data_IF_021959365935
#
_entry.id   IF_021959365935
#
_cell.length_a   1.000
_cell.length_b   1.000
_cell.length_c   1.000
_cell.angle_alpha   90.00
_cell.angle_beta   90.00
_cell.angle_gamma   90.00
#
_symmetry.space_group_name_H-M   'P 1'
#
loop_
_entity.id
_entity.type
_entity.pdbx_description
1 polymer ?
#
# COMPACT_ATOMS: atom_id res chain seq x y z
N UNK A 1 7.23 17.00 -1.49
CA UNK A 1 6.08 17.41 -0.72
C UNK A 1 4.91 16.59 -1.88
N UNK A 2 3.58 16.36 -1.63
CA UNK A 2 2.25 15.68 -1.47
C UNK A 2 2.61 15.14 -3.14
N UNK A 3 3.08 16.46 -4.00
CA UNK A 3 2.56 15.84 -5.76
C UNK A 3 4.21 14.84 -6.16
N UNK A 4 4.94 15.50 -5.61
CA UNK A 4 5.81 14.50 -6.07
C UNK A 4 5.83 13.48 -5.77
N UNK A 5 5.83 13.02 -4.07
CA UNK A 5 5.26 11.43 -3.77
C UNK A 5 4.24 10.97 -4.75
N UNK A 6 2.90 11.32 -5.32
CA UNK A 6 2.44 10.64 -6.04
C UNK A 6 3.09 10.62 -7.35
N UNK A 7 4.14 11.44 -8.15
CA UNK A 7 4.57 11.03 -9.22
C UNK A 7 5.22 10.02 -9.25
N UNK A 8 6.09 10.04 -7.72
CA UNK A 8 6.92 8.63 -7.77
C UNK A 8 6.60 7.56 -7.66
N UNK A 9 5.05 7.54 -7.02
CA UNK A 9 4.37 6.50 -6.72
C UNK A 9 3.45 6.12 -8.05
N UNK A 10 3.15 6.98 -8.87
CA UNK A 10 2.69 6.78 -9.89
C UNK A 10 3.69 6.13 -11.49
N UNK A 11 5.09 6.38 -10.95
CA UNK A 11 6.40 6.06 -11.84
C UNK A 11 6.63 4.49 -10.94
N UNK A 12 6.69 4.16 -10.24
CA UNK A 12 6.92 2.97 -9.45
C UNK A 12 5.42 1.68 -10.03
N UNK A 13 4.44 2.50 -9.98
CA UNK A 13 3.32 1.93 -10.24
C UNK A 13 3.85 0.96 -11.94
N UNK A 14 4.14 2.15 -12.83
CA UNK A 14 4.22 2.34 -14.15
C UNK A 14 5.22 0.75 -14.83
N UNK A 15 6.04 1.28 -13.56
CA UNK A 15 7.99 0.51 -14.10
C UNK A 15 7.84 -1.26 -14.29
N UNK A 16 6.42 -2.07 -13.92
CA UNK A 16 6.44 -2.81 -14.16
C UNK A 16 7.42 -3.68 -13.09
N UNK A 17 8.17 -3.78 -12.08
CA UNK A 17 8.83 -3.60 -11.11
C UNK A 17 7.53 -4.36 -9.64
N UNK A 18 8.00 -5.14 -9.22
CA UNK A 18 6.92 -5.32 -8.32
C UNK A 18 7.12 -4.64 -6.68
N UNK A 19 5.60 -4.08 -7.01
CA UNK A 19 5.56 -2.71 -6.22
C UNK A 19 4.25 -3.40 -5.02
N UNK A 20 4.69 -3.15 -4.00
CA UNK A 20 3.42 -3.45 -2.49
C UNK A 20 3.27 -1.83 -1.96
N UNK A 21 1.96 -1.68 -1.89
CA UNK A 21 1.05 -0.70 -1.20
C UNK A 21 1.14 -1.44 0.35
N UNK A 22 1.69 -0.88 0.96
CA UNK A 22 1.75 -0.93 2.59
C UNK A 22 0.52 -0.04 3.43
N UNK A 23 -0.02 -0.67 3.67
CA UNK A 23 -1.60 0.02 3.89
C UNK A 23 -2.01 0.31 5.80
N UNK A 24 -2.75 1.21 5.81
CA UNK A 24 -3.33 1.30 7.60
C UNK A 24 -4.15 2.43 7.72
N UNK A 25 -5.26 2.10 8.69
CA UNK A 25 -6.32 2.81 9.27
C UNK A 25 -6.99 2.89 8.29
N UNK A 26 -7.48 4.20 7.97
CA UNK A 26 -8.77 4.24 7.36
C UNK A 26 -8.37 3.13 5.52
N UNK A 27 -7.16 3.37 4.98
CA UNK A 27 -6.88 2.57 3.64
C UNK A 27 -6.92 1.35 3.74
N UNK A 28 -7.33 0.50 5.17
CA UNK A 28 -8.03 -1.25 4.74
C UNK A 28 -9.16 -1.77 5.50
N UNK A 29 -10.29 -0.37 5.56
CA UNK A 29 -11.45 -0.55 5.67
C UNK A 29 -12.28 0.41 4.08
N UNK A 30 -13.70 0.08 4.55
CA UNK A 30 -14.74 0.83 4.05
C UNK A 30 -14.18 1.04 2.43
N UNK A 31 -14.22 2.41 2.22
CA UNK A 31 -14.18 2.76 0.81
C UNK A 31 -12.45 2.92 0.66
N UNK A 32 -11.39 3.40 1.31
CA UNK A 32 -9.94 2.77 1.62
C UNK A 32 -9.91 1.60 0.91
N UNK A 33 -10.38 1.10 1.09
CA UNK A 33 -10.08 -0.61 1.32
C UNK A 33 -10.57 -0.79 -0.83
N UNK A 34 -11.33 -0.35 -0.75
CA UNK A 34 -12.34 -0.56 -2.29
C UNK A 34 -11.36 0.08 -3.03
N UNK A 35 -10.56 1.31 -3.12
CA UNK A 35 -10.20 2.13 -3.92
C UNK A 35 -8.68 1.35 -3.70
N UNK A 36 -7.77 0.74 -2.94
CA UNK A 36 -6.62 0.11 -3.00
C UNK A 36 -6.83 -1.22 -3.75
N UNK A 37 -7.92 -1.74 -3.37
CA UNK A 37 -8.25 -3.09 -4.46
C UNK A 37 -8.16 -2.87 -6.30
N UNK A 38 -8.91 -1.56 -6.47
CA UNK A 38 -8.68 -1.22 -7.82
C UNK A 38 -7.45 -0.70 -8.30
N UNK A 39 -6.80 -0.09 -7.38
CA UNK A 39 -5.31 0.06 -7.97
C UNK A 39 -4.52 -1.21 -7.89
N UNK A 40 -4.46 -2.07 -7.01
CA UNK A 40 -3.77 -3.09 -7.44
C UNK A 40 -4.36 -4.44 -8.61
N UNK A 41 -5.60 -4.01 -8.47
CA UNK A 41 -6.45 -5.26 -10.09
C UNK A 41 -5.93 -4.48 -10.77
N UNK A 42 -5.66 -3.41 -11.23
CA UNK A 42 -5.03 -2.15 -12.51
C UNK A 42 -3.82 -2.17 -12.63
N UNK A 43 -2.63 -2.13 -11.67
CA UNK A 43 -1.45 -2.14 -11.57
C UNK A 43 -0.28 -3.65 -11.45
N UNK A 44 -1.43 -4.48 -10.95
CA UNK A 44 -0.77 -5.93 -9.96
C UNK A 44 0.06 -5.64 -8.87
N UNK A 45 0.05 -4.23 -8.44
CA UNK A 45 0.68 -4.44 -7.03
C UNK A 45 -0.03 -5.31 -5.64
N UNK A 46 0.92 -5.67 -4.82
CA UNK A 46 0.44 -6.69 -3.99
C UNK A 46 -0.07 -5.45 -2.60
N UNK A 47 -1.26 -5.66 -1.97
CA UNK A 47 -1.65 -5.05 -0.84
C UNK A 47 -1.09 -5.52 0.44
N UNK A 48 -0.50 -5.24 1.37
CA UNK A 48 -0.16 -5.67 2.28
C UNK A 48 -0.67 -4.42 3.73
N UNK A 49 -1.26 -4.89 4.51
CA UNK A 49 -1.43 -4.18 5.90
C UNK A 49 -0.53 -4.68 6.79
N UNK A 50 -0.02 -3.47 7.72
CA UNK A 50 0.49 -2.96 8.56
C UNK A 50 -0.06 -4.43 10.25
N UNK A 51 1.46 -4.69 10.40
CA UNK A 51 0.86 -5.60 11.58
C UNK A 51 0.06 -5.21 12.72
N UNK A 52 0.14 -3.91 12.69
CA UNK A 52 -0.30 -3.47 14.34
C UNK A 52 -1.93 -2.81 13.96
N UNK A 53 -2.64 -2.78 12.69
CA UNK A 53 -4.01 -2.59 12.26
C UNK A 53 -4.99 -3.10 13.30
N UNK A 54 -5.89 -2.75 13.67
CA UNK A 54 -6.71 -3.68 14.89
C UNK A 54 -7.48 -3.88 13.99
N UNK A 55 -8.20 -3.27 12.55
CA UNK A 55 -9.62 -3.83 11.86
C UNK A 55 -8.80 -4.51 10.54
N UNK A 56 -9.17 -4.75 9.52
CA UNK A 56 -8.94 -4.89 7.94
C UNK A 56 -10.41 -5.42 7.81
N UNK A 57 -11.44 -4.80 6.82
CA UNK A 57 -12.37 -5.28 6.61
C UNK A 57 -11.73 -6.99 5.55
N UNK A 58 -12.49 -7.68 5.19
CA UNK A 58 -12.89 -8.66 4.56
C UNK A 58 -13.50 -8.06 3.10
N UNK A 59 -13.05 -7.95 2.02
CA UNK A 59 -13.76 -7.70 0.47
C UNK A 59 -14.16 -9.52 0.02
N UNK A 60 -15.48 -9.85 0.00
CA UNK A 60 -15.71 -10.29 -0.83
C UNK A 60 -15.74 -10.53 -2.30
N UNK A 61 -14.84 -11.04 -2.85
CA UNK A 61 -14.34 -10.69 -4.75
C UNK A 61 -13.93 -9.55 -4.94
N UNK A 62 -12.65 -8.85 -3.53
CA UNK A 62 -11.71 -8.01 -4.17
C UNK A 62 -10.13 -8.59 -3.80
N UNK A 63 -9.57 -7.90 -4.34
CA UNK A 63 -7.77 -8.14 -3.90
C UNK A 63 -7.82 -8.55 -2.17
N UNK A 64 -7.26 -9.42 -2.34
CA UNK A 64 -6.79 -9.82 -0.52
C UNK A 64 -5.76 -8.61 0.00
N UNK A 65 -6.42 -8.00 1.41
CA UNK A 65 -5.00 -7.36 2.02
C UNK A 65 -4.70 -8.50 2.75
N UNK A 66 -3.29 -9.19 2.59
CA UNK A 66 -3.09 -9.73 3.95
C UNK A 66 -2.18 -9.04 4.83
N UNK A 67 -1.78 -9.17 6.01
CA UNK A 67 -1.24 -8.62 7.01
C UNK A 67 0.85 -9.15 7.33
N UNK A 68 1.60 -7.98 7.32
CA UNK A 68 2.60 -8.31 7.24
C UNK A 68 3.25 -9.14 8.47
N UNK A 69 3.73 -9.88 8.79
CA UNK A 69 3.95 -10.99 9.66
C UNK A 69 4.11 -10.21 10.60
N UNK A 70 4.10 -10.44 12.18
CA UNK A 70 4.97 -10.28 12.46
C UNK A 70 6.47 -10.89 13.79
N UNK A 71 6.92 -12.14 13.55
CA UNK A 71 8.08 -12.15 13.30
C UNK A 71 9.01 -11.68 12.34
N UNK A 72 9.75 -11.06 12.57
CA UNK A 72 10.96 -9.75 11.74
C UNK A 72 11.22 -11.47 10.17
N UNK A 73 12.35 -12.49 10.34
CA UNK A 73 12.16 -13.17 9.62
C UNK A 73 11.51 -13.36 8.52
N UNK A 74 10.24 -13.52 8.72
CA UNK A 74 9.21 -14.02 7.74
C UNK A 74 8.15 -12.10 7.40
N UNK A 75 8.44 -11.07 7.98
CA UNK A 75 8.17 -9.91 7.46
C UNK A 75 9.66 -9.58 6.45
N UNK A 76 10.94 -9.92 6.59
CA UNK A 76 11.46 -9.69 5.73
C UNK A 76 11.38 -10.54 4.46
N UNK A 77 11.16 -11.77 4.91
CA UNK A 77 11.17 -12.47 3.73
C UNK A 77 9.96 -11.94 2.72
N UNK A 78 8.87 -11.76 3.39
CA UNK A 78 7.39 -11.29 2.65
C UNK A 78 7.48 -9.86 1.82
N UNK A 79 8.61 -9.13 2.20
CA UNK A 79 9.19 -7.95 1.88
C UNK A 79 10.29 -7.93 0.61
N UNK A 80 11.07 -8.70 0.83
CA UNK A 80 11.84 -8.88 -0.14
C UNK A 80 12.15 -8.64 -1.38
N UNK A 81 11.01 -9.43 -1.65
CA UNK A 81 10.91 -9.46 -3.43
C UNK A 81 10.13 -7.83 -4.04
N UNK A 82 10.12 -6.65 -2.96
CA UNK A 82 9.36 -5.50 -3.77
C UNK A 82 10.32 -4.56 -3.98
N UNK A 83 10.44 -4.08 -5.29
CA UNK A 83 11.45 -2.70 -5.19
C UNK A 83 10.87 -1.64 -5.17
N UNK A 84 9.43 -1.14 -4.61
CA UNK A 84 9.02 -0.04 -4.76
C UNK A 84 8.23 -0.84 -3.18
N UNK A 85 8.27 0.25 -2.04
CA UNK A 85 7.07 0.10 -1.37
C UNK A 85 6.37 1.57 -0.49
N UNK A 86 5.11 1.43 -1.21
CA UNK A 86 4.31 2.76 -1.09
C UNK A 86 3.88 2.56 0.26
N UNK A 87 3.69 3.83 1.12
CA UNK A 87 3.07 4.13 2.51
C UNK A 87 2.13 4.47 2.46
N UNK A 88 0.53 4.16 2.53
CA UNK A 88 -0.75 4.71 3.09
C UNK A 88 -1.30 4.63 4.44
N UNK A 89 -0.66 5.81 4.75
CA UNK A 89 -1.34 6.08 6.21
C UNK A 89 -0.43 5.05 7.35
N UNK A 90 0.75 4.89 6.89
CA UNK A 90 2.06 3.54 7.14
C UNK A 90 2.99 4.10 7.57
N UNK A 91 3.67 3.76 8.75
CA UNK A 91 5.23 4.36 8.58
C UNK A 91 6.20 3.03 8.18
N UNK A 92 7.58 3.46 8.15
CA UNK A 92 8.46 2.48 7.11
C UNK A 92 8.39 1.21 8.26
N UNK A 93 8.09 -0.03 7.96
CA UNK A 93 8.37 -1.17 8.30
C UNK A 93 9.86 -1.66 8.95
N UNK A 94 10.08 -1.03 10.54
CA UNK A 94 11.11 -0.52 10.33
C UNK A 94 11.72 -2.58 11.46
N UNK A 95 13.09 -2.67 11.11
CA UNK A 95 13.51 -3.70 12.28
C UNK A 95 13.54 -3.30 13.40
N UNK A 96 12.77 -3.85 15.09
CA UNK A 96 13.07 -3.15 16.09
C UNK A 96 14.39 -3.13 16.23
N UNK A 97 14.67 -1.87 16.77
CA UNK A 97 16.09 -1.84 17.45
C UNK A 97 17.17 -2.78 18.89
N UNK A 98 16.43 -4.09 18.70
CA UNK A 98 16.23 -4.74 19.77
C UNK A 98 16.92 -6.44 19.35
N UNK A 99 17.43 -6.28 17.91
CA UNK A 99 17.79 -7.70 17.35
C UNK A 99 19.27 -7.23 16.37
N UNK A 100 20.00 -7.58 17.48
CA UNK A 100 21.75 -7.71 16.74
C UNK A 100 21.59 -8.57 15.30
N UNK A 101 22.39 -7.88 14.64
CA UNK A 101 22.44 -8.87 13.36
C UNK A 101 21.59 -8.43 12.39
N UNK A 102 19.94 -8.05 12.48
CA UNK A 102 19.45 -7.77 11.58
C UNK A 102 18.95 -6.26 10.72
N UNK A 103 18.82 -6.22 9.47
CA UNK A 103 18.65 -4.72 9.19
C UNK A 103 17.53 -4.06 9.73
N UNK A 104 17.92 -2.30 9.82
CA UNK A 104 16.99 -1.89 10.65
C UNK A 104 15.83 -1.32 9.60
N UNK A 105 15.67 -1.86 8.68
CA UNK A 105 14.48 -1.77 7.34
C UNK A 105 14.05 -3.34 7.05
N UNK A 106 13.12 -3.58 7.13
CA UNK A 106 12.35 -5.15 6.94
C UNK A 106 12.23 -5.21 4.90
N UNK A 107 12.31 -3.59 4.04
CA UNK A 107 12.11 -3.94 3.10
C UNK A 107 13.41 -4.53 2.38
N UNK A 108 14.23 -4.56 1.36
CA UNK A 108 15.24 -5.07 0.05
C UNK A 108 16.16 -3.42 0.49
N UNK A 109 17.74 -3.65 0.64
CA UNK A 109 18.12 -2.07 0.71
C UNK A 109 18.36 -1.62 -0.50
N UNK A 110 17.94 -2.12 -1.19
CA UNK A 110 17.42 -0.95 -2.63
C UNK A 110 16.32 -0.60 -3.04
N UNK A 111 15.11 -1.12 -1.99
CA UNK A 111 13.86 -1.06 -2.48
C UNK A 111 13.15 0.71 -2.10
N UNK A 112 12.81 1.20 -2.57
CA UNK A 112 12.49 2.79 -2.56
C UNK A 112 11.37 2.84 -2.08
N UNK A 113 11.22 3.45 -0.65
CA UNK A 113 9.93 3.96 -0.06
C UNK A 113 9.74 5.14 -0.39
N UNK A 114 7.92 5.25 -0.62
CA UNK A 114 7.62 6.28 -1.36
C UNK A 114 6.29 6.56 0.04
N UNK A 115 6.53 7.46 0.98
CA UNK A 115 5.42 8.06 1.60
C UNK A 115 4.72 8.83 1.00
N UNK A 116 3.43 8.26 0.38
CA UNK A 116 2.29 9.03 -0.33
C UNK A 116 1.46 9.45 0.38
N UNK A 117 0.94 9.23 2.27
CA UNK A 117 0.23 9.77 2.81
C UNK A 117 1.01 9.53 4.32
N UNK A 118 1.16 10.09 5.29
CA UNK A 118 1.42 9.93 6.67
C UNK A 118 -0.21 9.50 7.36
N UNK A 119 0.14 8.63 8.62
CA UNK A 119 -1.06 8.28 9.20
C UNK A 119 -1.71 9.78 9.30
N UNK A 120 -1.67 11.11 9.87
CA UNK A 120 -2.20 11.84 10.03
C UNK A 120 -3.27 12.70 8.96
N UNK A 121 -2.72 12.79 7.61
CA UNK A 121 -3.14 13.02 6.66
C UNK A 121 -4.38 12.18 5.86
N UNK A 122 -5.30 12.43 4.53
CA UNK A 122 -6.28 11.62 4.10
C UNK A 122 -5.81 10.79 3.56
N UNK A 123 -6.06 9.71 3.77
CA UNK A 123 -5.67 8.30 3.34
C UNK A 123 -6.71 8.41 1.69
N UNK A 124 -7.69 8.48 2.24
CA UNK A 124 -8.71 8.23 0.86
C UNK A 124 -8.52 9.12 -0.07
N UNK A 125 -8.62 10.16 0.25
CA UNK A 125 -8.09 11.44 -0.73
C UNK A 125 -6.59 11.30 -1.43
N UNK A 126 -5.56 10.32 -0.66
CA UNK A 126 -3.99 10.26 -1.33
C UNK A 126 -4.57 8.86 -2.43
N UNK A 127 -5.18 7.96 -1.77
CA UNK A 127 -5.71 6.81 -3.00
C UNK A 127 -6.69 7.15 -4.25
N UNK A 128 -7.46 8.13 -3.83
CA UNK A 128 -8.29 8.13 -4.86
C UNK A 128 -7.61 9.29 -5.93
N UNK A 129 -6.31 10.10 -5.63
CA UNK A 129 -5.41 10.76 -6.31
C UNK A 129 -4.61 9.53 -7.46
N UNK A 130 -4.19 8.55 -6.36
CA UNK A 130 -3.14 7.55 -7.13
C UNK A 130 -4.06 6.71 -8.23
N UNK A 131 -5.44 6.40 -7.72
CA UNK A 131 -6.41 5.86 -8.24
C UNK A 131 -6.52 6.56 -9.88
N UNK A 132 -7.14 7.38 -9.57
CA UNK A 132 -7.11 8.43 -10.94
C UNK A 132 -5.62 8.44 -11.93
N UNK A 133 -4.79 8.72 -11.28
CA UNK A 133 -3.51 8.86 -11.77
C UNK A 133 -3.07 7.72 -12.53
N UNK A 134 -3.34 6.11 -12.29
CA UNK A 134 -3.30 5.16 -12.78
C UNK A 134 -4.29 4.33 -13.17
N UNK A 135 -5.37 5.34 -13.65
CA UNK A 135 -6.56 4.65 -14.76
C UNK A 135 -7.59 3.58 -13.40
N UNK A 136 -7.42 3.50 -12.48
CA UNK A 136 -8.15 2.93 -11.29
C UNK A 136 -9.19 3.49 -10.63
N UNK A 137 -9.75 4.72 -11.11
CA UNK A 137 -11.01 5.46 -10.98
C UNK A 137 -12.27 4.00 -10.70
N UNK A 138 -13.28 4.61 -9.55
CA UNK A 138 -14.66 4.34 -10.12
C UNK A 138 -15.18 4.40 -11.19
N UNK A 139 -15.93 3.09 -11.86
CA UNK A 139 -16.62 3.43 -13.17
C UNK A 139 -17.42 3.45 -12.71
N UNK A 140 -18.12 5.32 -13.32
CA UNK A 140 -19.19 5.63 -12.52
C UNK A 140 -20.30 5.11 -13.46
N UNK A 141 -21.24 4.37 -13.15
CA UNK A 141 -22.38 3.55 -13.38
C UNK A 141 -23.32 5.00 -13.84
N UNK A 142 -23.63 4.43 -15.18
CA UNK A 142 -24.27 5.55 -15.70
C UNK A 142 -25.58 5.72 -15.18
N UNK A 143 -25.90 6.89 -14.73
CA UNK A 143 -27.27 7.13 -14.02
C UNK A 143 -28.27 6.60 -15.24
N UNK A 144 -28.93 5.58 -14.44
CA UNK A 144 -30.57 5.56 -15.16
C UNK A 144 -30.14 3.63 -16.26
N UNK A 145 -30.50 2.56 -15.09
CA UNK A 145 -31.30 2.08 -15.17
C UNK A 145 -32.13 1.18 -13.97
N UNK A 146 -33.41 1.96 -13.99
CA UNK A 146 -34.47 1.66 -13.38
C UNK A 146 -35.77 2.16 -13.78
#
# INVERSE_FOLDING_TARGET
>A
GRDDALKRAVAALASGAPVVLHLSDRAVRGEGRHIAARIADKTGATLLAMAANARIDRGAGTVPIERLPYPIDAAIETLAPFRHVILVGATPPVGFFAYPGKPSLLSAPDAETIVLAHPEEDQIEALERLAEAVGASAEVAPDGMA
#
